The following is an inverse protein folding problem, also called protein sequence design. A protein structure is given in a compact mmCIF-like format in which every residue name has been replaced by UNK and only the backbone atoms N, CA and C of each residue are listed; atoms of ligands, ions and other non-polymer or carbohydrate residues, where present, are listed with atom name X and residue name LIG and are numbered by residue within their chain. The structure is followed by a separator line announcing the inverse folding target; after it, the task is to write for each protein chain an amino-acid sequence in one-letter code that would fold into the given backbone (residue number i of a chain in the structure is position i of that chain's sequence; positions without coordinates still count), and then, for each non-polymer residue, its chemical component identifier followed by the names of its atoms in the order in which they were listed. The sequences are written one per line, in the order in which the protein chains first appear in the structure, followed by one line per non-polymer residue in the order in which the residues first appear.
data_IF_356338560448
#
_entry.id   IF_356338560448
#
_cell.length_a   1.000
_cell.length_b   1.000
_cell.length_c   1.000
_cell.angle_alpha   90.00
_cell.angle_beta   90.00
_cell.angle_gamma   90.00
#
_symmetry.space_group_name_H-M   'P 1'
#
loop_
_entity.id
_entity.type
_entity.pdbx_description
1 polymer ?
#
# COMPACT_ATOMS: atom_id res chain seq x y z
N UNK A 1 14.07 -37.50 -36.91
CA UNK A 1 13.17 -36.62 -36.07
C UNK A 1 14.43 -35.55 -36.42
N UNK A 2 14.53 -34.49 -36.67
CA UNK A 2 14.80 -33.25 -36.13
C UNK A 2 15.86 -32.89 -34.98
N UNK A 3 16.31 -32.49 -34.47
CA UNK A 3 17.19 -31.94 -32.98
C UNK A 3 16.62 -30.95 -32.65
N UNK A 4 16.17 -30.91 -31.16
CA UNK A 4 15.03 -29.79 -30.92
C UNK A 4 16.26 -28.79 -30.92
N UNK A 5 16.28 -27.50 -31.38
CA UNK A 5 16.70 -26.70 -31.39
C UNK A 5 17.65 -25.62 -29.83
N UNK A 6 18.31 -25.28 -30.04
CA UNK A 6 19.30 -24.74 -28.63
C UNK A 6 18.42 -24.14 -28.07
N UNK A 7 17.18 -22.75 -28.42
CA UNK A 7 16.46 -22.11 -27.33
C UNK A 7 15.02 -23.01 -26.65
N UNK A 8 14.69 -24.54 -27.21
CA UNK A 8 14.04 -25.15 -26.86
C UNK A 8 14.57 -26.04 -25.13
N UNK A 9 15.79 -26.26 -25.63
CA UNK A 9 16.84 -26.70 -24.37
C UNK A 9 17.01 -25.47 -23.42
N UNK A 10 16.97 -24.77 -23.68
CA UNK A 10 17.38 -23.56 -22.98
C UNK A 10 16.13 -23.14 -21.81
N UNK A 11 15.27 -23.17 -22.76
CA UNK A 11 13.83 -22.79 -22.48
C UNK A 11 13.50 -24.21 -21.43
N UNK A 12 13.32 -25.10 -21.82
CA UNK A 12 13.67 -26.29 -20.64
C UNK A 12 14.13 -26.12 -19.41
N UNK A 13 15.81 -26.11 -19.70
CA UNK A 13 16.64 -25.56 -18.26
C UNK A 13 16.31 -24.82 -17.46
N UNK A 14 15.68 -23.74 -18.28
CA UNK A 14 15.14 -22.05 -17.25
C UNK A 14 13.64 -22.53 -16.24
N UNK A 15 12.60 -23.50 -17.00
CA UNK A 15 11.86 -23.84 -15.91
C UNK A 15 12.55 -25.06 -15.46
N UNK A 16 12.96 -25.81 -15.67
CA UNK A 16 13.94 -26.90 -14.62
C UNK A 16 14.60 -26.05 -13.45
N UNK A 17 15.10 -25.33 -13.63
CA UNK A 17 15.76 -24.51 -12.67
C UNK A 17 14.99 -23.87 -12.12
N UNK A 18 13.79 -23.41 -12.39
CA UNK A 18 12.12 -22.71 -11.41
C UNK A 18 12.07 -23.54 -10.52
N UNK A 19 11.42 -24.98 -10.94
CA UNK A 19 10.76 -26.24 -10.91
C UNK A 19 11.70 -26.75 -9.71
N UNK A 20 12.77 -27.03 -10.30
CA UNK A 20 14.18 -27.47 -9.10
C UNK A 20 14.27 -26.31 -7.78
N UNK A 21 14.86 -25.29 -8.11
CA UNK A 21 14.02 -24.24 -6.89
C UNK A 21 13.17 -24.49 -5.91
N UNK A 22 12.10 -24.99 -6.17
CA UNK A 22 10.67 -24.72 -5.58
C UNK A 22 10.88 -26.00 -4.89
N UNK A 23 11.11 -27.32 -5.70
CA UNK A 23 11.48 -28.51 -5.35
C UNK A 23 12.39 -28.69 -3.78
N UNK A 24 14.09 -28.32 -4.07
CA UNK A 24 14.60 -27.83 -3.09
C UNK A 24 14.22 -26.95 -1.97
N UNK A 25 13.61 -25.83 -2.70
CA UNK A 25 12.88 -25.11 -0.98
C UNK A 25 12.08 -26.15 -0.47
N UNK A 26 11.44 -26.75 -1.01
CA UNK A 26 10.30 -27.55 0.35
C UNK A 26 11.03 -28.71 0.66
N UNK A 27 11.87 -29.69 0.12
CA UNK A 27 12.55 -30.43 0.04
C UNK A 27 13.89 -30.13 1.78
N UNK A 28 14.08 -28.82 1.49
CA UNK A 28 14.95 -28.49 2.23
C UNK A 28 14.26 -28.36 3.79
N UNK A 29 13.20 -28.09 3.38
CA UNK A 29 12.87 -27.47 4.94
C UNK A 29 11.88 -28.90 5.27
N UNK A 30 11.88 -29.99 4.74
CA UNK A 30 11.32 -31.02 5.01
C UNK A 30 11.58 -32.53 6.40
N UNK A 31 12.58 -32.06 6.98
CA UNK A 31 13.63 -32.56 8.14
C UNK A 31 13.16 -31.22 9.14
N UNK A 32 11.99 -30.66 9.19
CA UNK A 32 11.59 -29.44 10.26
C UNK A 32 10.33 -30.34 11.16
N UNK A 33 9.13 -30.77 10.35
CA UNK A 33 8.01 -31.15 10.91
C UNK A 33 7.67 -31.91 12.11
N UNK A 34 8.45 -31.51 13.03
CA UNK A 34 7.49 -30.91 14.71
C UNK A 34 7.54 -29.95 14.95
N UNK A 35 7.62 -28.73 13.76
CA UNK A 35 7.64 -27.32 14.49
C UNK A 35 5.84 -26.91 14.39
N UNK A 36 5.21 -26.37 15.59
CA UNK A 36 4.08 -25.57 15.39
C UNK A 36 3.69 -24.88 14.08
N UNK A 37 2.57 -25.04 13.23
CA UNK A 37 2.38 -24.34 12.39
C UNK A 37 1.20 -23.36 12.90
N UNK A 38 1.57 -22.27 12.41
CA UNK A 38 0.36 -21.10 12.83
C UNK A 38 0.15 -20.31 11.56
N UNK A 39 -1.49 -20.30 11.16
CA UNK A 39 -1.68 -19.39 10.54
C UNK A 39 -2.87 -18.41 10.08
N UNK A 40 -2.19 -17.22 10.23
CA UNK A 40 -3.38 -15.80 9.92
C UNK A 40 -3.86 -15.78 8.33
N UNK A 41 -5.35 -15.73 8.19
CA UNK A 41 -5.66 -15.51 6.96
C UNK A 41 -6.55 -14.37 7.19
N UNK A 42 -6.73 -13.42 6.22
CA UNK A 42 -7.42 -12.66 5.84
C UNK A 42 -8.38 -12.51 4.53
N UNK A 43 -9.26 -12.88 4.22
CA UNK A 43 -9.97 -12.68 2.64
C UNK A 43 -11.31 -11.91 3.08
N UNK A 44 -11.70 -11.08 1.70
CA UNK A 44 -12.75 -10.05 1.71
C UNK A 44 -12.91 -9.84 0.03
N UNK A 45 -14.91 -9.65 -0.17
CA UNK A 45 -14.56 -8.52 -1.33
C UNK A 45 -15.24 -7.63 -1.17
N UNK A 46 -15.58 -6.44 -1.88
CA UNK A 46 -15.82 -5.34 -2.37
C UNK A 46 -17.21 -5.08 -3.32
N UNK A 47 -18.18 -4.66 -3.41
CA UNK A 47 -18.86 -4.12 -4.38
C UNK A 47 -18.93 -2.81 -3.97
N UNK A 48 -18.58 -1.65 -5.58
CA UNK A 48 -18.64 -0.41 -5.65
C UNK A 48 -19.60 0.00 -6.90
N UNK A 49 -20.43 0.77 -6.77
CA UNK A 49 -21.75 1.23 -7.69
C UNK A 49 -20.62 2.56 -7.66
N UNK A 50 -20.63 2.35 -9.17
CA UNK A 50 -19.23 3.72 -9.23
C UNK A 50 -20.61 5.22 -10.68
N UNK A 51 -20.54 5.90 -10.36
CA UNK A 51 -21.29 7.10 -11.34
C UNK A 51 -20.01 6.96 -12.59
N UNK A 52 -20.93 7.03 -13.88
CA UNK A 52 -20.21 6.48 -15.51
C UNK A 52 -19.15 8.32 -15.78
N UNK A 53 -18.03 7.62 -16.05
CA UNK A 53 -17.07 8.22 -16.43
C UNK A 53 -17.15 8.98 -18.11
N UNK A 54 -17.75 8.55 -18.54
CA UNK A 54 -17.63 8.70 -20.01
C UNK A 54 -19.84 8.53 -21.16
N UNK A 55 -20.27 7.74 -20.77
CA UNK A 55 -21.50 7.11 -21.39
C UNK A 55 -22.95 7.43 -20.33
N UNK A 56 -22.81 7.51 -18.90
CA UNK A 56 -23.97 7.44 -18.13
C UNK A 56 -24.65 6.80 -17.56
N UNK A 57 -24.27 5.40 -17.89
CA UNK A 57 -24.60 4.06 -17.31
C UNK A 57 -23.85 3.97 -16.17
N UNK A 58 -24.22 3.51 -14.88
CA UNK A 58 -24.16 3.33 -13.61
C UNK A 58 -22.70 2.05 -13.79
N UNK A 59 -21.42 2.50 -13.03
CA UNK A 59 -20.08 1.14 -13.17
C UNK A 59 -20.41 0.10 -11.85
N UNK A 60 -20.48 -1.10 -12.06
CA UNK A 60 -20.15 -1.65 -10.51
C UNK A 60 -18.87 -2.84 -11.27
N UNK A 61 -18.51 -2.57 -10.22
CA UNK A 61 -16.99 -3.37 -9.84
C UNK A 61 -16.80 -4.45 -9.10
N UNK A 62 -16.84 -5.62 -8.69
CA UNK A 62 -15.96 -5.88 -7.61
C UNK A 62 -14.74 -6.47 -7.92
N UNK A 63 -14.36 -6.39 -6.00
CA UNK A 63 -13.02 -6.32 -5.58
C UNK A 63 -12.85 -7.36 -5.03
N UNK A 64 -11.83 -8.24 -4.53
CA UNK A 64 -11.71 -9.11 -3.60
C UNK A 64 -9.78 -9.12 -3.37
N UNK A 65 -10.27 -9.78 -2.32
CA UNK A 65 -8.49 -9.86 -1.85
C UNK A 65 -8.73 -11.46 -0.96
N UNK A 66 -7.44 -11.45 -0.66
CA UNK A 66 -6.68 -13.22 0.04
C UNK A 66 -5.31 -12.42 0.74
N UNK A 67 -5.23 -12.31 2.24
CA UNK A 67 -3.84 -12.35 2.81
C UNK A 67 -3.96 -13.53 3.41
N UNK A 68 -2.46 -14.35 3.69
CA UNK A 68 -2.48 -15.88 4.77
C UNK A 68 -0.91 -15.26 4.92
N UNK A 69 -0.45 -15.36 6.93
CA UNK A 69 0.68 -15.71 7.02
C UNK A 69 0.72 -17.09 7.66
N UNK A 70 1.42 -17.20 6.86
CA UNK A 70 2.09 -18.71 7.83
C UNK A 70 3.35 -18.92 7.99
N UNK A 71 3.70 -18.87 9.22
CA UNK A 71 4.75 -19.05 10.54
C UNK A 71 4.75 -20.71 10.95
N UNK A 72 5.85 -21.15 10.31
CA UNK A 72 5.99 -22.60 11.15
C UNK A 72 7.67 -22.44 12.25
N UNK A 73 7.17 -22.80 13.03
CA UNK A 73 8.43 -22.68 14.39
C UNK A 73 8.30 -21.02 14.53
N UNK A 74 9.31 -20.45 15.60
CA UNK A 74 9.22 -19.29 16.11
C UNK A 74 10.26 -18.35 14.47
N UNK A 75 10.86 -19.19 13.61
CA UNK A 75 11.82 -18.72 12.80
C UNK A 75 11.22 -18.59 11.30
N UNK A 76 11.00 -19.74 10.93
CA UNK A 76 10.42 -19.13 9.26
C UNK A 76 8.87 -18.50 8.91
N UNK A 77 8.50 -17.54 8.19
CA UNK A 77 7.07 -17.29 8.03
C UNK A 77 7.32 -16.88 6.49
N UNK A 78 6.07 -16.80 5.96
CA UNK A 78 5.57 -16.88 4.38
C UNK A 78 4.38 -16.02 4.98
N UNK A 79 4.67 -15.35 3.64
CA UNK A 79 3.77 -14.10 3.67
C UNK A 79 3.16 -14.13 1.91
N UNK A 80 1.79 -14.04 1.85
CA UNK A 80 1.32 -13.74 0.78
C UNK A 80 -0.27 -13.08 0.71
N UNK A 81 0.13 -12.27 -0.21
CA UNK A 81 -1.54 -11.19 -0.64
C UNK A 81 -1.52 -11.02 -2.05
N UNK A 82 -3.00 -11.08 -1.99
CA UNK A 82 -3.51 -11.19 -3.92
C UNK A 82 -4.88 -10.34 -3.96
N UNK A 83 -4.70 -9.01 -4.51
CA UNK A 83 -6.29 -8.79 -4.48
C UNK A 83 -6.81 -8.59 -6.29
N UNK A 84 -8.03 -8.43 -6.68
CA UNK A 84 -8.40 -8.85 -8.16
C UNK A 84 -9.59 -7.51 -7.71
N UNK A 85 -9.07 -6.86 -8.96
CA UNK A 85 -10.55 -5.74 -9.22
C UNK A 85 -11.11 -6.31 -10.46
N UNK A 86 -12.42 -6.66 -11.29
CA UNK A 86 -13.20 -6.29 -12.29
C UNK A 86 -13.35 -5.13 -12.62
N UNK A 87 -13.36 -4.99 -14.00
CA UNK A 87 -14.25 -3.63 -14.90
C UNK A 87 -15.62 -3.46 -14.79
N UNK A 88 -16.51 -2.67 -15.48
CA UNK A 88 -17.75 -2.71 -15.44
C UNK A 88 -18.32 -3.59 -15.64
N UNK A 89 -19.37 -4.75 -15.26
CA UNK A 89 -19.90 -5.92 -14.63
C UNK A 89 -21.19 -5.84 -15.41
N UNK A 90 -21.81 -4.86 -15.79
CA UNK A 90 -23.23 -4.30 -16.55
C UNK A 90 -22.81 -3.31 -17.68
N UNK A 91 -21.37 -3.29 -18.53
CA UNK A 91 -21.18 -2.71 -20.01
C UNK A 91 -21.40 -2.84 -20.66
N UNK A 92 -21.81 -4.50 -21.15
CA UNK A 92 -22.09 -5.54 -22.43
C UNK A 92 -23.40 -6.34 -21.82
N UNK A 93 -23.39 -6.50 -20.54
CA UNK A 93 -24.28 -7.39 -20.09
C UNK A 93 -24.00 -8.99 -20.50
N UNK A 94 -22.67 -9.15 -20.37
CA UNK A 94 -21.84 -10.36 -20.65
C UNK A 94 -21.27 -11.07 -19.38
N UNK A 95 -21.90 -11.37 -18.64
CA UNK A 95 -21.52 -11.73 -16.80
C UNK A 95 -20.62 -12.72 -17.05
N UNK A 96 -20.14 -12.98 -18.27
CA UNK A 96 -18.66 -13.90 -18.69
C UNK A 96 -17.84 -12.86 -19.32
N UNK A 97 -16.38 -13.29 -19.22
CA UNK A 97 -15.21 -12.84 -19.42
C UNK A 97 -14.94 -11.41 -19.03
N UNK A 98 -15.40 -10.91 -17.80
CA UNK A 98 -15.55 -9.72 -17.83
C UNK A 98 -13.62 -9.16 -17.27
N UNK A 99 -13.42 -8.09 -18.50
CA UNK A 99 -12.01 -7.09 -18.16
C UNK A 99 -11.90 -7.65 -16.85
N UNK A 100 -10.57 -7.91 -16.00
CA UNK A 100 -10.03 -8.05 -14.57
C UNK A 100 -8.78 -8.22 -14.87
N UNK A 101 -8.60 -7.03 -13.14
CA UNK A 101 -6.90 -6.70 -13.23
C UNK A 101 -6.75 -7.81 -11.80
N UNK A 102 -5.71 -9.12 -11.99
CA UNK A 102 -4.94 -9.57 -10.75
C UNK A 102 -3.83 -9.54 -10.44
N UNK A 103 -3.55 -8.60 -8.95
CA UNK A 103 -2.18 -8.12 -8.62
C UNK A 103 -1.60 -9.22 -7.45
N UNK A 104 -0.59 -9.57 -7.26
CA UNK A 104 0.71 -10.12 -6.43
C UNK A 104 0.57 -8.90 -5.77
N UNK A 105 -0.18 -8.64 -4.60
CA UNK A 105 0.26 -7.30 -3.95
C UNK A 105 1.64 -7.97 -2.91
N UNK A 106 1.61 -8.84 -2.01
CA UNK A 106 2.74 -9.54 -1.47
C UNK A 106 2.72 -10.97 -1.71
N UNK A 107 4.41 -11.45 -2.04
CA UNK A 107 4.81 -13.11 -1.66
C UNK A 107 6.23 -12.51 -0.44
N UNK A 108 6.05 -13.17 0.23
CA UNK A 108 7.75 -12.82 1.03
C UNK A 108 7.96 -14.37 1.94
N UNK A 109 9.04 -14.57 2.08
CA UNK A 109 9.64 -15.55 2.72
C UNK A 109 10.62 -14.62 3.87
N UNK A 110 10.56 -15.01 5.10
CA UNK A 110 11.42 -14.36 6.29
C UNK A 110 11.93 -15.67 7.11
N UNK A 111 12.89 -15.23 7.50
CA UNK A 111 13.71 -16.30 8.58
C UNK A 111 14.38 -15.19 9.61
N UNK A 112 13.86 -15.39 10.81
CA UNK A 112 14.22 -15.02 12.32
C UNK A 112 15.69 -15.63 12.41
N UNK A 113 16.61 -15.06 13.39
CA UNK A 113 17.48 -15.26 14.23
C UNK A 113 18.02 -14.39 14.85
N UNK A 114 18.70 -14.64 15.97
CA UNK A 114 19.06 -13.60 16.65
C UNK A 114 20.96 -13.50 16.83
N UNK A 115 20.88 -12.34 16.31
CA UNK A 115 22.48 -11.98 16.93
C UNK A 115 22.62 -10.78 18.08
N UNK A 116 23.23 -12.07 18.85
CA UNK A 116 23.69 -11.35 20.20
C UNK A 116 22.15 -10.63 20.86
N UNK A 117 22.25 -9.78 21.05
CA UNK A 117 20.66 -9.00 22.25
C UNK A 117 20.05 -8.60 21.30
N UNK A 118 19.81 -8.88 19.68
CA UNK A 118 18.75 -8.31 18.84
C UNK A 118 18.44 -9.86 17.64
N UNK A 119 17.25 -9.27 17.53
CA UNK A 119 16.38 -9.88 16.31
C UNK A 119 16.72 -9.90 15.46
N UNK A 120 16.82 -10.49 14.50
CA UNK A 120 17.58 -10.02 13.17
C UNK A 120 16.63 -11.18 12.47
N UNK A 121 15.82 -10.53 10.66
CA UNK A 121 15.16 -11.27 10.01
C UNK A 121 16.02 -11.15 8.72
N UNK A 122 15.98 -11.98 8.26
CA UNK A 122 15.99 -11.86 6.69
C UNK A 122 15.17 -12.45 5.38
N UNK A 123 15.13 -11.26 4.71
CA UNK A 123 13.34 -11.73 4.21
C UNK A 123 13.27 -11.64 2.17
N UNK A 124 12.97 -12.23 1.92
CA UNK A 124 12.84 -12.50 0.03
C UNK A 124 11.59 -12.40 -0.17
N UNK A 125 11.52 -11.47 -1.34
CA UNK A 125 9.94 -10.51 -1.22
C UNK A 125 9.76 -10.50 -2.83
N UNK A 126 8.32 -10.54 -3.21
CA UNK A 126 8.25 -9.66 -4.53
C UNK A 126 6.75 -9.38 -4.40
N UNK A 127 6.72 -8.46 -5.29
CA UNK A 127 5.25 -7.43 -5.06
C UNK A 127 5.47 -6.03 -3.90
N UNK A 128 4.62 -5.23 -3.03
CA UNK A 128 4.60 -4.58 -1.97
C UNK A 128 5.01 -5.40 -0.63
N UNK A 129 6.32 -4.66 -0.22
CA UNK A 129 6.56 -5.63 1.19
C UNK A 129 7.17 -3.98 1.80
N UNK A 130 6.45 -4.33 2.79
CA UNK A 130 6.81 -3.13 4.05
C UNK A 130 6.62 -1.51 3.61
N UNK A 131 6.09 -1.28 2.57
CA UNK A 131 5.90 0.38 2.66
C UNK A 131 6.23 1.17 3.13
N UNK A 132 6.81 2.22 2.97
CA UNK A 132 7.55 3.30 3.78
C UNK A 132 6.08 4.53 4.16
N UNK A 133 5.48 5.20 5.03
CA UNK A 133 4.61 5.85 5.01
C UNK A 133 3.53 4.75 5.48
N UNK A 134 3.18 3.31 5.64
CA UNK A 134 2.06 2.32 6.37
C UNK A 134 2.94 1.91 7.77
N UNK A 135 1.59 2.07 8.66
CA UNK A 135 2.54 1.47 9.86
C UNK A 135 2.57 -0.13 10.39
N UNK A 136 2.55 -1.14 9.05
CA UNK A 136 3.27 -2.32 8.96
C UNK A 136 4.86 -2.55 9.70
N UNK A 137 5.45 -1.71 9.54
CA UNK A 137 6.99 -1.81 9.63
C UNK A 137 6.95 -1.91 11.56
N UNK A 138 6.16 -0.70 11.90
CA UNK A 138 6.22 -0.55 13.54
C UNK A 138 5.12 -1.39 14.59
N UNK A 139 4.42 -1.94 13.77
CA UNK A 139 3.71 -3.35 13.91
C UNK A 139 4.41 -4.32 14.22
N UNK A 140 4.82 -5.09 12.95
CA UNK A 140 5.52 -5.84 13.15
C UNK A 140 6.89 -6.53 13.83
N UNK A 141 7.44 -4.98 14.03
CA UNK A 141 8.61 -5.62 14.49
C UNK A 141 8.86 -4.45 16.11
N UNK A 142 7.71 -3.64 15.83
CA UNK A 142 7.86 -2.47 17.66
C UNK A 142 6.25 -3.11 18.45
N UNK A 143 5.60 -3.71 17.62
CA UNK A 143 4.11 -4.11 18.22
C UNK A 143 3.34 -2.69 18.31
N UNK A 144 3.61 -1.78 18.06
CA UNK A 144 2.31 -1.06 17.64
C UNK A 144 1.00 -1.15 17.57
N UNK A 145 -0.16 -0.44 18.20
CA UNK A 145 -1.05 -0.22 17.64
C UNK A 145 -1.33 0.30 16.50
N UNK A 146 -2.31 -0.42 15.20
CA UNK A 146 -2.88 0.71 14.16
C UNK A 146 -2.76 1.93 14.23
N UNK A 147 -2.20 2.74 13.74
CA UNK A 147 -2.25 4.22 13.64
C UNK A 147 -2.66 5.45 12.12
N UNK A 148 -3.07 4.30 11.26
CA UNK A 148 -2.93 5.07 9.97
C UNK A 148 -4.49 5.43 10.06
N UNK A 149 -4.59 7.17 9.38
CA UNK A 149 -5.75 8.01 8.71
C UNK A 149 -6.70 6.76 8.31
N UNK A 150 -7.58 7.33 8.83
CA UNK A 150 -9.14 6.88 7.85
C UNK A 150 -9.35 7.26 6.44
N UNK A 151 -8.80 8.64 6.30
CA UNK A 151 -8.79 9.60 5.46
C UNK A 151 -7.76 8.75 3.96
N UNK A 152 -6.51 7.66 4.75
CA UNK A 152 -5.46 7.26 3.74
C UNK A 152 -6.07 5.51 3.74
N UNK A 153 -7.12 5.13 3.96
CA UNK A 153 -7.46 3.84 4.08
C UNK A 153 -7.89 3.55 2.73
N UNK A 154 -7.06 2.91 1.65
CA UNK A 154 -7.04 2.15 1.04
C UNK A 154 -8.12 0.83 0.84
N UNK A 155 -8.78 0.67 -0.28
CA UNK A 155 -10.40 -0.16 -0.05
C UNK A 155 -9.56 -1.66 -0.84
N UNK A 156 -8.45 -1.63 -1.02
CA UNK A 156 -7.75 -2.98 -2.05
C UNK A 156 -6.58 -3.03 -1.14
N UNK A 157 -5.45 -4.22 -1.50
CA UNK A 157 -4.07 -4.45 -0.67
C UNK A 157 -4.02 -4.01 0.78
N UNK A 158 -2.79 -3.08 0.29
CA UNK A 158 -2.32 -2.66 1.44
C UNK A 158 -3.03 -1.71 2.10
N UNK A 159 -3.75 -1.27 3.56
CA UNK A 159 -4.64 -0.71 4.30
C UNK A 159 -4.67 1.12 3.91
N UNK A 160 -3.12 1.31 3.64
CA UNK A 160 -2.67 3.16 3.72
C UNK A 160 -1.51 2.65 2.46
N UNK A 161 -1.56 3.59 1.48
CA UNK A 161 -0.68 4.49 1.02
C UNK A 161 0.49 4.32 1.14
N UNK A 162 1.46 4.02 0.27
CA UNK A 162 2.97 3.93 0.26
C UNK A 162 3.35 5.81 0.23
N UNK A 163 3.82 6.24 1.48
CA UNK A 163 4.62 7.22 0.63
C UNK A 163 5.83 6.86 -0.32
N UNK A 164 6.44 6.06 0.06
CA UNK A 164 7.67 5.19 -0.89
C UNK A 164 7.26 3.62 -0.78
N UNK A 165 7.06 3.20 -1.75
CA UNK A 165 6.64 1.84 -2.29
C UNK A 165 8.16 0.90 -2.69
N UNK A 166 7.80 0.11 -1.14
CA UNK A 166 8.95 -1.12 -1.75
C UNK A 166 8.62 -2.11 -2.54
N UNK A 167 8.08 -1.57 -3.52
CA UNK A 167 7.52 -2.84 -5.11
C UNK A 167 8.53 -3.04 -6.11
N UNK A 168 8.37 -4.26 -5.48
CA UNK A 168 9.52 -5.05 -6.94
C UNK A 168 10.02 -6.52 -6.25
N UNK A 169 11.12 -7.14 -6.78
CA UNK A 169 11.55 -8.44 -6.07
C UNK A 169 13.01 -8.16 -5.58
N UNK A 170 13.20 -8.92 -4.30
CA UNK A 170 14.63 -8.63 -3.69
C UNK A 170 14.71 -9.22 -2.37
N UNK A 171 15.73 -8.54 -1.65
CA UNK A 171 15.41 -9.38 0.03
C UNK A 171 15.51 -7.55 0.67
N UNK A 172 15.70 -7.91 2.06
CA UNK A 172 15.54 -7.07 3.15
C UNK A 172 16.38 -7.90 4.37
N UNK A 173 17.21 -6.77 4.87
CA UNK A 173 17.71 -7.44 6.02
C UNK A 173 17.60 -6.49 7.49
N UNK A 174 16.31 -6.80 8.36
CA UNK A 174 15.98 -6.04 9.41
C UNK A 174 16.84 -6.33 10.72
N UNK A 175 16.76 -5.80 11.79
CA UNK A 175 17.32 -5.88 13.14
C UNK A 175 16.12 -4.98 14.31
N UNK A 176 16.26 -5.97 15.58
CA UNK A 176 15.20 -4.94 16.07
C UNK A 176 16.25 -5.37 17.55
N UNK A 177 16.02 -3.94 18.04
CA UNK A 177 17.06 -3.72 19.23
C UNK A 177 16.20 -4.24 20.17
N UNK A 178 17.09 -4.39 21.81
CA UNK A 178 16.53 -4.71 23.07
C UNK A 178 15.37 -3.54 23.60
N UNK A 179 16.10 -2.39 22.97
CA UNK A 179 14.92 -0.76 22.96
C UNK A 179 14.15 -1.02 21.98
N UNK A 180 13.11 -0.38 22.15
CA UNK A 180 11.73 -0.52 21.00
C UNK A 180 12.23 0.54 19.50
N UNK A 181 13.38 -0.04 19.07
CA UNK A 181 13.54 0.64 18.04
C UNK A 181 14.37 -0.68 17.07
N UNK A 182 14.01 -0.54 15.53
CA UNK A 182 14.38 -1.24 14.41
C UNK A 182 14.87 -0.79 13.19
N UNK A 183 15.78 -1.21 12.44
CA UNK A 183 16.09 -0.78 11.43
C UNK A 183 16.05 -1.91 10.50
N UNK A 184 16.00 -1.28 9.15
CA UNK A 184 16.07 -2.41 7.99
C UNK A 184 16.78 -1.79 7.00
N UNK A 185 17.77 -2.71 6.33
CA UNK A 185 18.34 -2.54 4.73
C UNK A 185 17.15 -3.64 3.93
N UNK A 186 17.07 -2.40 2.86
CA UNK A 186 16.21 -3.31 1.66
C UNK A 186 17.05 -3.24 0.36
N UNK A 187 16.91 -4.06 -0.28
CA UNK A 187 17.87 -4.19 -1.68
C UNK A 187 16.77 -4.94 -2.66
N UNK A 188 16.37 -4.58 -3.92
CA UNK A 188 15.32 -4.88 -4.94
C UNK A 188 15.41 -4.12 -6.27
N UNK A 189 14.69 -4.51 -7.26
CA UNK A 189 15.00 -4.33 -8.41
C UNK A 189 13.08 -3.84 -8.58
N UNK A 190 13.02 -3.24 -9.67
CA UNK A 190 11.41 -2.87 -10.03
C UNK A 190 11.26 -1.71 -11.54
N UNK A 191 10.34 -2.57 -12.32
CA UNK A 191 10.35 -1.34 -13.03
C UNK A 191 9.22 -0.14 -12.99
N UNK A 192 9.93 0.56 -13.36
CA UNK A 192 9.09 2.16 -12.81
C UNK A 192 9.42 3.42 -13.44
N UNK A 193 8.75 4.18 -14.39
CA UNK A 193 8.47 5.21 -15.28
C UNK A 193 9.71 4.51 -16.52
N UNK A 194 8.89 3.62 -17.05
CA UNK A 194 9.66 3.10 -18.11
C UNK A 194 10.90 2.44 -18.14
N UNK A 195 11.74 2.13 -16.86
CA UNK A 195 12.95 2.17 -16.97
C UNK A 195 13.17 0.84 -15.90
N UNK A 196 14.03 -0.09 -16.37
CA UNK A 196 14.68 -1.03 -15.13
C UNK A 196 15.43 -0.03 -13.75
N UNK A 197 15.19 -0.60 -12.56
CA UNK A 197 15.85 0.42 -11.47
C UNK A 197 16.27 -0.93 -10.45
N UNK A 198 17.37 -0.27 -9.92
CA UNK A 198 18.31 -1.34 -8.85
C UNK A 198 18.10 -0.53 -7.83
N UNK A 199 17.27 -0.43 -6.58
CA UNK A 199 17.12 0.39 -5.47
C UNK A 199 17.43 -0.37 -3.97
N UNK A 200 17.88 0.74 -3.40
CA UNK A 200 18.22 0.98 -1.81
C UNK A 200 18.19 1.51 -1.20
N UNK A 201 17.34 0.88 0.13
CA UNK A 201 16.60 1.79 0.92
C UNK A 201 16.99 1.48 2.34
N UNK A 202 17.18 2.67 3.00
CA UNK A 202 17.46 2.34 4.70
C UNK A 202 16.59 3.03 5.75
N UNK A 203 15.93 1.89 6.44
CA UNK A 203 14.54 2.53 7.49
C UNK A 203 15.18 2.29 8.59
N UNK A 204 14.35 3.50 9.64
CA UNK A 204 14.61 3.84 11.40
C UNK A 204 13.40 3.59 11.89
N UNK A 205 13.44 2.63 12.97
CA UNK A 205 11.81 3.17 13.23
C UNK A 205 12.23 2.92 15.04
N UNK A 206 11.63 3.70 15.60
CA UNK A 206 11.71 4.09 17.11
C UNK A 206 10.09 4.00 17.77
N UNK A 207 9.64 3.53 18.84
CA UNK A 207 8.77 3.91 19.28
C UNK A 207 8.85 4.33 21.17
N UNK A 208 8.17 5.17 21.58
CA UNK A 208 8.06 5.57 23.15
C UNK A 208 6.18 5.57 23.30
N UNK A 209 6.60 6.04 24.55
CA UNK A 209 4.92 6.45 25.42
C UNK A 209 4.90 7.90 24.37
N UNK A 210 5.45 8.52 23.81
CA UNK A 210 4.84 9.84 23.84
C UNK A 210 5.15 9.83 21.83
N UNK A 211 6.25 9.00 21.44
CA UNK A 211 6.39 9.01 19.83
C UNK A 211 6.60 7.62 19.29
N UNK A 212 5.63 7.46 18.27
CA UNK A 212 5.94 6.85 17.10
C UNK A 212 7.03 7.27 16.22
N UNK A 213 7.68 7.30 15.30
CA UNK A 213 8.90 7.58 14.21
C UNK A 213 9.25 6.39 13.34
N UNK A 214 9.18 6.59 12.09
CA UNK A 214 9.40 5.60 10.97
C UNK A 214 9.87 6.73 9.86
N UNK A 215 10.94 6.43 9.74
CA UNK A 215 12.03 7.29 8.35
C UNK A 215 12.53 6.21 7.92
N UNK A 216 12.38 6.84 6.18
CA UNK A 216 12.81 5.84 5.64
C UNK A 216 13.41 6.73 4.54
N UNK A 217 14.87 6.23 4.20
CA UNK A 217 15.83 6.80 3.34
C UNK A 217 16.05 5.94 2.10
N UNK A 218 16.07 6.22 0.66
CA UNK A 218 16.76 5.39 -0.42
C UNK A 218 17.40 6.28 -1.49
N UNK A 219 17.49 4.80 -2.58
CA UNK A 219 18.09 5.88 -3.55
C UNK A 219 18.14 4.38 -4.97
N UNK A 220 17.34 5.06 -6.39
CA UNK A 220 17.31 4.10 -7.21
C UNK A 220 17.92 4.41 -8.03
N UNK A 221 18.22 3.41 -8.51
CA UNK A 221 19.64 3.58 -10.00
C UNK A 221 19.15 2.68 -11.43
N UNK A 222 18.60 3.99 -12.06
CA UNK A 222 17.46 3.15 -13.41
C UNK A 222 19.00 2.75 -14.13
N UNK A 223 18.83 2.12 -14.59
CA UNK A 223 20.06 1.17 -15.22
C UNK A 223 18.93 0.49 -16.69
N UNK A 224 20.13 0.96 -17.65
CA UNK A 224 19.91 0.08 -18.92
C UNK A 224 21.18 -0.92 -19.62
N UNK A 225 20.61 -1.69 -20.50
CA UNK A 225 21.62 -3.02 -20.81
C UNK A 225 21.72 -2.61 -22.56
N UNK A 226 22.14 -1.21 -23.20
CA UNK A 226 22.35 -0.96 -24.40
C UNK A 226 23.42 0.80 -24.04
N UNK A 227 24.61 0.56 -24.78
CA UNK A 227 25.13 1.75 -24.84
C UNK A 227 23.92 2.79 -26.23
N UNK A 228 24.56 3.86 -26.08
CA UNK A 228 23.98 5.08 -26.83
C UNK A 228 24.33 4.45 -28.29
N UNK A 229 25.13 3.70 -29.07
CA UNK A 229 25.63 3.28 -29.80
C UNK A 229 24.74 1.68 -30.16
N UNK A 230 23.83 1.59 -29.45
CA UNK A 230 23.02 0.63 -29.52
C UNK A 230 23.62 -0.79 -28.90
N UNK A 231 25.16 -0.77 -28.70
CA UNK A 231 25.37 -2.12 -27.76
C UNK A 231 26.02 -2.57 -26.62
N UNK A 232 25.34 -3.97 -26.69
CA UNK A 232 24.78 -4.74 -25.24
C UNK A 232 26.09 -3.98 -24.13
N UNK A 233 25.64 -3.68 -23.19
CA UNK A 233 26.36 -3.82 -21.72
C UNK A 233 25.53 -4.45 -20.53
N UNK A 234 26.51 -4.48 -19.84
CA UNK A 234 26.35 -5.48 -18.56
C UNK A 234 25.10 -4.51 -17.72
N UNK A 235 25.49 -3.15 -16.96
CA UNK A 235 24.59 -2.26 -16.86
C UNK A 235 25.72 -0.79 -16.90
N UNK A 236 24.48 0.32 -17.41
CA UNK A 236 24.83 1.57 -17.49
C UNK A 236 24.00 2.63 -16.94
N UNK A 237 23.78 2.78 -16.08
CA UNK A 237 23.44 3.91 -15.22
C UNK A 237 24.03 5.27 -15.47
N UNK A 238 23.13 6.27 -15.71
CA UNK A 238 23.22 7.60 -16.35
C UNK A 238 23.22 8.82 -15.20
N UNK A 239 22.23 8.30 -13.95
CA UNK A 239 21.41 9.56 -13.04
C UNK A 239 21.19 7.85 -11.77
N UNK A 240 21.34 8.42 -10.35
CA UNK A 240 20.22 8.69 -9.39
C UNK A 240 19.89 9.29 -8.76
N UNK A 241 18.71 8.36 -8.64
CA UNK A 241 17.66 9.31 -7.92
C UNK A 241 17.26 8.98 -6.54
N UNK A 242 17.18 9.83 -5.79
CA UNK A 242 17.13 9.75 -3.93
C UNK A 242 15.41 9.95 -3.82
N UNK A 243 14.66 9.33 -2.45
CA UNK A 243 13.67 9.61 -1.93
C UNK A 243 14.02 9.30 -0.58
N UNK A 244 12.96 10.12 0.41
CA UNK A 244 12.83 10.04 1.74
C UNK A 244 11.68 10.24 2.08
N UNK A 245 11.12 9.50 3.02
CA UNK A 245 9.78 9.63 3.72
C UNK A 245 9.59 9.46 4.94
N UNK A 246 9.12 10.04 5.78
CA UNK A 246 8.87 9.72 7.33
C UNK A 246 7.15 10.13 7.68
N UNK A 247 7.02 8.95 8.83
CA UNK A 247 5.68 9.09 9.16
C UNK A 247 5.92 9.33 11.16
N UNK A 248 5.30 9.69 11.65
CA UNK A 248 4.85 10.18 13.00
C UNK A 248 3.82 10.22 13.58
N UNK A 249 3.44 9.57 14.86
CA UNK A 249 2.64 9.64 15.46
C UNK A 249 2.59 10.31 16.97
N UNK A 250 2.33 11.62 16.90
CA UNK A 250 2.86 12.30 18.66
C UNK A 250 1.73 12.53 19.58
N UNK A 251 2.52 12.17 20.34
CA UNK A 251 0.79 12.29 22.00
C UNK A 251 0.52 10.77 21.96
N UNK A 252 0.42 10.33 23.31
CA UNK A 252 0.29 8.82 23.57
C UNK A 252 -0.91 8.67 24.63
N UNK A 253 -1.98 10.05 24.35
CA UNK A 253 -2.79 10.24 25.55
C UNK A 253 -3.97 10.32 24.57
N UNK A 254 -5.05 9.23 25.04
CA UNK A 254 -6.21 8.60 24.51
C UNK A 254 -7.02 10.14 24.02
N UNK A 255 -6.77 11.18 24.40
CA UNK A 255 -7.59 12.24 23.77
C UNK A 255 -6.93 13.10 22.76
N UNK A 256 -5.89 13.21 22.84
CA UNK A 256 -5.00 13.86 21.61
C UNK A 256 -3.82 13.47 21.09
N UNK A 257 -3.54 13.40 20.01
CA UNK A 257 -2.75 13.13 18.92
C UNK A 257 -2.28 13.76 18.12
N UNK A 258 -1.51 13.54 17.08
CA UNK A 258 -1.35 13.75 15.94
C UNK A 258 -0.19 12.95 15.23
N UNK A 259 -0.92 13.15 13.96
CA UNK A 259 -0.17 11.87 12.95
C UNK A 259 0.15 12.74 11.93
N UNK A 260 1.51 12.69 11.47
CA UNK A 260 2.37 13.21 10.19
C UNK A 260 3.08 12.46 9.04
N UNK A 261 2.74 12.80 8.24
CA UNK A 261 3.34 12.10 7.43
C UNK A 261 4.21 13.23 6.34
N UNK A 262 5.30 13.32 5.96
CA UNK A 262 5.81 13.68 4.84
C UNK A 262 7.46 12.88 4.25
N UNK A 263 7.17 13.33 2.76
CA UNK A 263 8.62 13.07 1.97
C UNK A 263 8.59 12.98 0.37
N UNK A 264 9.36 12.56 -0.32
CA UNK A 264 9.57 13.12 -1.56
C UNK A 264 10.02 11.77 -1.91
N UNK A 265 9.33 11.31 -3.07
CA UNK A 265 9.21 10.24 -4.11
C UNK A 265 10.36 10.28 -4.79
N UNK A 266 10.96 11.33 -5.32
CA UNK A 266 12.14 11.41 -6.56
C UNK A 266 12.89 12.59 -6.47
N UNK A 267 14.18 12.79 -5.90
CA UNK A 267 15.20 13.57 -6.77
C UNK A 267 15.92 13.55 -7.55
N UNK A 268 16.47 13.86 -8.94
CA UNK A 268 17.29 12.92 -9.47
C UNK A 268 18.40 13.90 -9.51
N UNK A 269 19.76 13.36 -9.76
CA UNK A 269 20.72 13.88 -10.11
C UNK A 269 20.68 13.73 -12.15
N UNK A 270 21.05 14.74 -12.45
CA UNK A 270 21.12 14.87 -13.99
C UNK A 270 20.14 14.28 -14.63
N UNK A 271 19.09 15.11 -14.12
CA UNK A 271 17.70 14.80 -14.90
C UNK A 271 17.47 14.12 -16.37
N UNK A 272 16.73 13.85 -16.82
CA UNK A 272 17.09 13.69 -18.49
C UNK A 272 16.09 15.04 -19.21
N UNK A 273 16.18 15.41 -20.36
CA UNK A 273 16.13 16.75 -21.18
C UNK A 273 14.20 16.47 -21.23
N UNK A 274 13.88 17.54 -20.13
CA UNK A 274 12.46 17.27 -20.11
C UNK A 274 12.18 17.32 -18.87
N UNK A 275 12.65 16.39 -17.64
CA UNK A 275 12.45 16.52 -16.31
C UNK A 275 13.32 17.49 -15.51
N UNK A 276 12.73 17.63 -14.33
CA UNK A 276 12.93 18.65 -13.24
C UNK A 276 14.09 17.93 -12.19
N UNK A 277 15.11 18.66 -11.44
CA UNK A 277 15.83 17.93 -10.54
C UNK A 277 14.73 17.42 -9.57
N UNK A 278 13.53 18.25 -9.12
CA UNK A 278 12.49 18.18 -7.88
C UNK A 278 11.15 18.50 -9.03
N UNK A 279 10.41 17.45 -8.69
CA UNK A 279 8.71 18.73 -8.41
C UNK A 279 8.11 18.70 -7.81
N UNK A 280 6.67 19.09 -7.12
CA UNK A 280 5.90 19.39 -6.33
C UNK A 280 5.04 17.84 -6.69
N UNK A 281 4.36 17.42 -7.52
CA UNK A 281 4.14 16.05 -7.67
C UNK A 281 4.84 15.24 -7.02
N UNK A 282 6.42 15.37 -7.24
CA UNK A 282 7.13 14.24 -5.79
C UNK A 282 6.80 14.39 -4.30
N UNK A 283 6.32 15.61 -3.71
CA UNK A 283 6.39 15.99 -2.26
C UNK A 283 4.63 15.06 -1.72
N UNK A 284 4.85 14.41 -0.82
CA UNK A 284 4.07 14.04 0.06
C UNK A 284 4.05 14.57 1.65
N UNK A 285 2.79 15.25 1.40
CA UNK A 285 3.02 15.73 2.95
C UNK A 285 1.20 15.85 3.45
N UNK A 286 1.19 14.80 4.97
CA UNK A 286 -0.01 14.70 5.62
C UNK A 286 0.30 15.38 6.63
N UNK A 287 -1.27 16.09 7.75
CA UNK A 287 -1.04 16.54 8.98
C UNK A 287 -2.15 16.22 9.44
N UNK A 288 -2.72 15.66 10.62
CA UNK A 288 -3.57 15.31 11.30
C UNK A 288 -3.82 14.90 12.81
N UNK A 289 -4.18 15.96 13.06
CA UNK A 289 -4.49 16.00 14.49
C UNK A 289 -5.93 15.43 15.10
N UNK A 290 -5.84 14.26 15.56
CA UNK A 290 -6.78 13.94 16.27
C UNK A 290 -7.47 13.72 17.30
N UNK A 291 -8.52 14.15 17.78
CA UNK A 291 -9.02 14.02 19.43
C UNK A 291 -10.56 13.27 19.46
N UNK A 292 -10.37 12.54 20.85
CA UNK A 292 -11.09 11.95 21.16
C UNK A 292 -11.79 12.63 22.39
N UNK A 293 -13.47 12.25 22.17
CA UNK A 293 -14.28 12.40 23.76
C UNK A 293 -14.38 11.01 24.04
N UNK A 294 -15.64 11.24 24.97
CA UNK A 294 -15.80 9.49 25.64
C UNK A 294 -16.81 9.14 24.39
N UNK A 295 -17.72 9.83 23.40
CA UNK A 295 -18.30 9.56 22.52
C UNK A 295 -18.16 8.97 20.83
N UNK A 296 -16.65 10.07 20.87
CA UNK A 296 -16.31 10.25 19.43
C UNK A 296 -15.18 10.43 19.04
N UNK A 297 -14.39 10.29 18.34
CA UNK A 297 -13.10 10.61 17.60
C UNK A 297 -13.22 11.43 16.15
N UNK A 298 -12.44 12.74 16.54
CA UNK A 298 -12.19 13.63 15.12
C UNK A 298 -11.32 13.94 14.58
N UNK A 299 -10.52 13.85 13.91
CA UNK A 299 -9.59 14.16 12.97
C UNK A 299 -9.83 15.42 12.30
N UNK A 300 -8.85 16.73 11.97
CA UNK A 300 -8.76 17.20 10.79
C UNK A 300 -7.34 16.98 10.33
N UNK A 301 -7.17 17.24 8.67
CA UNK A 301 -6.26 16.49 7.84
C UNK A 301 -6.13 18.05 6.72
N UNK A 302 -5.08 18.54 7.27
CA UNK A 302 -4.51 18.94 5.44
C UNK A 302 -3.28 18.23 4.72
N UNK A 303 -3.79 17.97 3.35
CA UNK A 303 -2.70 16.94 2.57
C UNK A 303 -2.51 17.73 1.23
N UNK A 304 -0.93 17.17 0.88
CA UNK A 304 -0.44 17.20 -0.49
C UNK A 304 -0.10 16.05 -0.60
N UNK A 305 -0.84 14.96 -1.65
CA UNK A 305 -0.60 13.87 -2.12
C UNK A 305 -0.19 13.72 -3.70
N UNK A 306 1.05 12.97 -3.94
CA UNK A 306 1.49 12.27 -5.12
C UNK A 306 0.17 11.71 -5.82
N UNK A 307 0.26 12.00 -7.04
CA UNK A 307 -0.75 11.09 -8.30
C UNK A 307 -0.95 9.94 -7.98
N UNK A 308 -0.28 8.78 -7.47
CA UNK A 308 0.27 7.70 -7.78
C UNK A 308 -0.33 7.18 -6.12
N UNK A 309 -0.90 8.15 -5.03
CA UNK A 309 -1.24 8.17 -3.76
C UNK A 309 -2.73 8.15 -3.76
N UNK A 310 -2.64 9.39 -4.54
CA UNK A 310 -4.49 9.86 -3.90
C UNK A 310 -5.37 8.94 -5.50
N UNK A 311 -5.12 8.65 -6.30
CA UNK A 311 -5.99 8.13 -7.65
C UNK A 311 -5.90 7.03 -7.03
N UNK A 312 -5.44 6.27 -5.70
CA UNK A 312 -6.04 4.71 -5.30
C UNK A 312 -6.98 5.06 -3.74
N UNK A 313 -7.32 6.77 -3.65
CA UNK A 313 -8.34 7.16 -2.24
C UNK A 313 -9.17 7.96 -2.92
N UNK A 314 -10.36 6.79 -2.51
CA UNK A 314 -11.78 7.09 -3.16
C UNK A 314 -12.15 8.57 -3.18
N UNK A 315 -11.80 9.27 -2.14
CA UNK A 315 -12.46 10.14 -1.76
C UNK A 315 -11.69 11.67 -1.96
N UNK A 316 -10.76 11.03 -2.75
CA UNK A 316 -9.34 12.58 -2.93
C UNK A 316 -9.51 12.03 -4.40
N UNK A 317 -10.17 13.69 -5.38
CA UNK A 317 -9.94 13.41 -6.37
C UNK A 317 -8.58 14.82 -7.14
N UNK A 318 -8.04 15.55 -5.83
CA UNK A 318 -7.05 15.88 -6.52
C UNK A 318 -5.79 16.34 -5.09
N UNK A 319 -4.25 16.44 -5.92
CA UNK A 319 -3.02 16.42 -5.31
C UNK A 319 -3.38 17.27 -3.48
N UNK A 320 -3.82 18.71 -3.29
CA UNK A 320 -3.73 19.89 -2.24
C UNK A 320 -5.20 19.36 -2.13
N UNK A 321 -5.32 19.15 -0.58
CA UNK A 321 -6.67 19.74 -0.26
C UNK A 321 -6.93 19.71 1.61
N UNK A 322 -8.07 19.82 2.03
CA UNK A 322 -8.20 19.31 3.42
C UNK A 322 -9.60 18.43 3.87
N UNK A 323 -9.30 17.87 5.00
CA UNK A 323 -10.55 16.93 5.34
C UNK A 323 -10.57 17.35 6.62
N UNK A 324 -12.22 16.94 7.65
CA UNK A 324 -12.72 16.53 8.40
C UNK A 324 -13.53 15.14 8.76
N UNK A 325 -12.94 14.66 9.64
CA UNK A 325 -13.43 12.68 9.95
C UNK A 325 -14.24 13.35 11.13
N UNK A 326 -15.36 12.88 11.46
CA UNK A 326 -15.96 12.15 12.73
C UNK A 326 -16.71 10.81 12.70
N UNK A 327 -16.07 10.41 14.28
CA UNK A 327 -16.74 8.92 13.75
C UNK A 327 -17.25 8.67 15.13
N UNK A 328 -18.10 8.10 16.04
CA UNK A 328 -18.43 7.06 17.10
C UNK A 328 -17.38 6.42 17.74
N UNK A 329 -17.25 6.37 18.82
CA UNK A 329 -16.69 5.42 19.57
C UNK A 329 -17.31 4.09 19.06
N UNK A 330 -16.64 2.51 19.58
CA UNK A 330 -17.33 1.26 19.22
C UNK A 330 -18.95 1.02 19.95
N UNK A 331 -19.84 1.23 19.21
CA UNK A 331 -21.33 0.79 20.31
C UNK A 331 -21.22 -0.52 20.13
N UNK A 332 -21.75 -0.86 21.12
CA UNK A 332 -21.88 -2.61 21.56
C UNK A 332 -23.60 -2.79 20.77
N UNK A 333 -23.48 -4.25 20.12
CA UNK A 333 -24.59 -4.69 19.68
C UNK A 333 -24.77 -6.16 20.54
N UNK A 334 -25.75 -6.70 20.52
CA UNK A 334 -25.81 -8.27 21.07
C UNK A 334 -24.65 -9.22 20.70
N UNK A 335 -24.27 -9.31 19.10
CA UNK A 335 -23.51 -10.09 18.28
C UNK A 335 -22.55 -8.94 17.57
N UNK A 336 -22.44 -7.95 18.02
CA UNK A 336 -21.36 -7.03 16.90
C UNK A 336 -21.01 -5.36 17.63
N UNK A 337 -20.04 -4.94 17.10
CA UNK A 337 -19.81 -3.67 17.35
C UNK A 337 -19.99 -2.81 15.81
N UNK A 338 -20.56 -1.57 16.35
CA UNK A 338 -21.05 -0.74 15.31
C UNK A 338 -19.97 0.52 15.35
N UNK A 339 -19.14 0.93 14.36
CA UNK A 339 -18.83 2.61 14.52
C UNK A 339 -19.40 3.22 12.87
N UNK A 340 -20.12 4.43 13.17
CA UNK A 340 -20.61 5.54 12.59
C UNK A 340 -19.75 6.73 12.26
N UNK A 341 -19.59 6.96 10.82
CA UNK A 341 -19.15 8.29 10.88
C UNK A 341 -19.10 9.09 9.50
N UNK A 342 -18.84 10.08 9.82
CA UNK A 342 -18.44 10.91 8.26
C UNK A 342 -17.03 11.42 7.53
N UNK A 343 -16.67 11.84 6.79
CA UNK A 343 -15.94 12.12 6.00
C UNK A 343 -16.18 13.48 5.42
N UNK A 344 -16.03 14.45 5.09
CA UNK A 344 -16.30 15.35 4.62
C UNK A 344 -14.58 15.80 3.74
N UNK A 345 -14.58 15.75 2.72
CA UNK A 345 -12.65 16.47 2.23
C UNK A 345 -13.19 17.25 0.94
N UNK A 346 -12.43 18.00 1.01
CA UNK A 346 -12.29 19.11 0.46
C UNK A 346 -10.81 19.12 -0.69
N UNK A 347 -10.71 19.04 -2.16
CA UNK A 347 -9.47 18.91 -2.84
C UNK A 347 -9.50 19.82 -4.06
N UNK A 348 -8.18 20.25 -4.26
CA UNK A 348 -7.93 21.16 -5.46
C UNK A 348 -6.44 20.85 -6.30
N UNK A 349 -6.67 21.41 -7.62
CA UNK A 349 -5.31 21.23 -8.30
C UNK A 349 -4.07 21.94 -7.71
N UNK A 350 -3.08 21.55 -7.83
CA UNK A 350 -1.64 22.21 -7.15
C UNK A 350 -1.81 23.69 -7.84
N UNK A 351 -2.07 24.67 -7.32
CA UNK A 351 -2.02 26.02 -7.78
C UNK A 351 -0.83 25.91 -8.70
N UNK A 352 0.96 26.00 -8.52
CA UNK A 352 1.95 26.03 -8.98
C UNK A 352 2.03 25.15 -10.10
N UNK A 353 1.38 24.32 -10.41
CA UNK A 353 0.94 23.79 -11.66
C UNK A 353 -0.05 23.84 -12.82
N UNK A 354 -1.50 24.74 -11.87
CA UNK A 354 -2.77 24.61 -12.22
C UNK A 354 -3.21 26.19 -12.05
N UNK A 355 -3.87 27.51 -12.59
CA UNK A 355 -4.08 28.42 -11.83
C UNK A 355 -5.76 27.53 -11.07
N UNK A 356 -6.31 27.71 -10.36
CA UNK A 356 -7.01 27.61 -9.20
C UNK A 356 -8.74 28.16 -10.28
N UNK A 357 -9.71 26.83 -10.42
CA UNK A 357 -11.29 27.22 -10.74
C UNK A 357 -12.31 26.51 -9.90
N UNK A 358 -13.35 26.78 -10.19
CA UNK A 358 -14.26 26.16 -8.97
C UNK A 358 -14.40 24.69 -10.14
N UNK A 359 -14.71 24.67 -11.34
CA UNK A 359 -14.81 23.11 -12.29
C UNK A 359 -13.31 22.13 -11.65
N UNK A 360 -12.41 23.06 -11.04
CA UNK A 360 -11.19 22.18 -10.26
C UNK A 360 -10.80 22.23 -8.72
N UNK A 361 -12.39 21.98 -8.60
CA UNK A 361 -12.84 21.72 -6.62
C UNK A 361 -13.22 20.83 -7.07
N UNK A 362 -12.93 19.73 -5.66
CA UNK A 362 -13.95 18.44 -5.56
C UNK A 362 -14.21 18.51 -3.93
N UNK A 363 -15.14 18.29 -3.90
CA UNK A 363 -15.93 18.50 -2.44
C UNK A 363 -17.04 17.16 -2.32
N UNK A 364 -16.43 16.30 -1.09
CA UNK A 364 -17.47 14.78 -1.14
C UNK A 364 -17.49 14.90 0.33
N UNK A 365 -18.62 14.52 0.76
CA UNK A 365 -19.33 14.01 1.99
C UNK A 365 -19.42 12.59 1.78
N UNK A 366 -18.86 11.82 3.11
CA UNK A 366 -18.65 10.32 3.15
C UNK A 366 -19.33 9.61 4.08
N UNK A 367 -20.57 9.56 4.24
CA UNK A 367 -21.23 8.68 5.35
C UNK A 367 -20.62 7.14 5.41
N UNK A 368 -19.94 6.85 6.37
CA UNK A 368 -19.69 5.47 6.50
C UNK A 368 -20.03 4.41 8.11
N UNK A 369 -20.58 3.37 7.66
CA UNK A 369 -21.11 2.34 9.01
C UNK A 369 -19.86 1.48 8.85
N UNK A 370 -19.62 0.72 10.07
CA UNK A 370 -18.49 -0.29 9.83
C UNK A 370 -19.44 -1.53 11.59
N UNK A 371 -19.18 -2.75 10.89
CA UNK A 371 -19.88 -3.23 11.99
C UNK A 371 -19.06 -4.39 11.68
N UNK A 372 -18.38 -4.92 13.28
CA UNK A 372 -17.37 -6.00 13.43
C UNK A 372 -18.04 -7.09 14.40
N UNK A 373 -17.91 -7.98 14.02
CA UNK A 373 -18.97 -9.48 14.52
C UNK A 373 -17.39 -10.51 14.70
N UNK A 374 -17.58 -11.25 15.50
CA UNK A 374 -16.51 -12.39 15.41
C UNK A 374 -16.21 -13.32 14.21
N UNK A 375 -17.29 -13.16 13.10
CA UNK A 375 -16.59 -13.62 11.95
C UNK A 375 -16.10 -12.63 10.75
N UNK A 376 -15.91 -11.45 10.89
CA UNK A 376 -16.24 -10.25 10.09
C UNK A 376 -16.45 -9.03 10.83
N UNK A 377 -15.76 -7.47 9.69
CA UNK A 377 -16.06 -6.91 9.46
C UNK A 377 -16.80 -6.42 8.08
N UNK A 378 -18.57 -5.86 8.24
CA UNK A 378 -18.51 -5.38 7.23
C UNK A 378 -18.14 -3.54 7.67
N UNK A 379 -18.39 -2.89 6.18
CA UNK A 379 -17.82 -1.53 5.93
C UNK A 379 -19.27 -1.32 4.64
N UNK A 380 -19.96 -0.22 4.86
CA UNK A 380 -20.61 0.02 3.74
C UNK A 380 -19.85 1.68 3.78
N UNK A 381 -20.22 2.64 2.71
CA UNK A 381 -19.70 4.05 2.43
C UNK A 381 -20.53 4.25 1.16
N UNK A 382 -21.03 5.71 1.74
CA UNK A 382 -21.43 6.47 0.27
C UNK A 382 -21.32 7.66 0.49
N UNK A 383 -20.14 7.79 -0.81
CA UNK A 383 -19.86 8.78 -1.28
C UNK A 383 -20.83 9.94 -1.94
N UNK A 384 -20.71 11.20 -1.39
CA UNK A 384 -21.83 12.25 -1.97
C UNK A 384 -20.65 13.10 -2.56
N UNK A 385 -21.07 13.86 -4.07
CA UNK A 385 -20.06 14.63 -4.41
C UNK A 385 -21.43 16.20 -4.57
N UNK A 386 -21.35 16.40 -3.27
CA UNK A 386 -22.53 17.74 -3.80
C UNK A 386 -21.95 18.40 -5.20
N UNK A 387 -21.04 19.09 -5.59
CA UNK A 387 -21.04 19.99 -6.69
C UNK A 387 -21.16 19.42 -8.03
N UNK A 388 -21.40 17.96 -8.07
CA UNK A 388 -22.28 17.43 -9.47
C UNK A 388 -23.81 17.35 -9.18
N UNK A 389 -24.16 18.48 -8.62
CA UNK A 389 -25.64 18.66 -8.33
C UNK A 389 -26.28 18.76 -9.73
N UNK A 390 -25.96 19.04 -10.58
CA UNK A 390 -26.59 19.01 -11.74
C UNK A 390 -26.84 18.04 -12.60
N UNK A 391 -26.21 16.73 -12.20
CA UNK A 391 -26.16 15.65 -12.31
C UNK A 391 -26.29 14.44 -11.53
N UNK A 392 -27.36 13.97 -10.94
CA UNK A 392 -27.52 13.08 -9.77
C UNK A 392 -27.26 12.14 -9.98
N UNK A 393 -26.84 11.21 -10.93
CA UNK A 393 -26.31 10.36 -11.34
C UNK A 393 -24.78 10.11 -11.16
N UNK A 394 -24.32 11.28 -11.48
CA UNK A 394 -22.70 11.39 -11.00
C UNK A 394 -22.39 11.71 -9.63
N UNK A 395 -23.48 12.23 -8.41
CA UNK A 395 -23.29 12.90 -7.19
C UNK A 395 -22.93 11.48 -6.23
N UNK A 396 -23.66 10.51 -6.47
CA UNK A 396 -23.42 9.34 -4.89
C UNK A 396 -22.52 8.19 -6.18
N UNK A 397 -22.00 7.56 -4.93
CA UNK A 397 -21.36 5.85 -5.10
C UNK A 397 -21.74 5.47 -3.87
N UNK A 398 -22.11 4.40 -3.77
CA UNK A 398 -21.93 3.46 -2.49
C UNK A 398 -20.59 2.27 -2.86
N UNK A 399 -20.10 2.03 -1.64
CA UNK A 399 -19.12 0.84 -1.68
C UNK A 399 -19.90 0.45 -0.52
N UNK A 400 -19.76 -1.26 -0.37
CA UNK A 400 -19.91 -1.95 0.49
C UNK A 400 -18.89 -3.24 0.38
N UNK A 401 -18.38 -3.54 1.95
CA UNK A 401 -17.35 -4.77 1.90
C UNK A 401 -17.50 -5.42 2.60
N UNK A 402 -17.00 -6.79 2.67
CA UNK A 402 -17.03 -7.70 3.96
C UNK A 402 -15.21 -8.14 4.00
N UNK A 403 -14.73 -8.44 5.14
CA UNK A 403 -13.68 -9.02 5.32
C UNK A 403 -13.78 -9.78 6.71
N UNK A 404 -13.06 -11.11 6.58
CA UNK A 404 -13.20 -12.19 7.41
C UNK A 404 -11.84 -12.43 7.70
N UNK A 405 -11.39 -12.71 9.21
CA UNK A 405 -10.19 -12.99 9.52
C UNK A 405 -10.35 -14.22 10.58
N UNK A 406 -9.13 -15.30 10.13
CA UNK A 406 -9.19 -16.76 10.14
C UNK A 406 -8.08 -17.18 10.87
#
# INVERSE_FOLDING_TARGET
MPAPSGESIMNVLKSAKRFGFIIFSVFAFAPIFSADIFSDTASGGAIDFLPSAASGNPEVQFRGFYRTQVQIGERFLANTAFSLKTGNVFGDIKLRDIPSLFNIDELSLMYRFKIEKTASQFALFAGEYETGGSDTFTQRYLGTKAFASYLLEKEIGFKTPAIIPVGGAGGSFTVKYAVPAANALYVYYNEQFGKNRLNTDIRIAGVSNALIADFMFGTSLPFENKDANGNNVILLIRRADFHAGISLLIGGNPFVNLFMQAGVTRIQTNPDPGDSVFSLSDLYAFFEPRFSTRAAVFSLSAFHLPLSVYENIPYIDYPLGAAFMIKSIPIGFKSAQGVFGCIFAASTVNPLVSAFSMQKLSAQVVPFAEFTAPQGVFKVKVPVKPLAYADWKKMFSITASYKVQF
#
